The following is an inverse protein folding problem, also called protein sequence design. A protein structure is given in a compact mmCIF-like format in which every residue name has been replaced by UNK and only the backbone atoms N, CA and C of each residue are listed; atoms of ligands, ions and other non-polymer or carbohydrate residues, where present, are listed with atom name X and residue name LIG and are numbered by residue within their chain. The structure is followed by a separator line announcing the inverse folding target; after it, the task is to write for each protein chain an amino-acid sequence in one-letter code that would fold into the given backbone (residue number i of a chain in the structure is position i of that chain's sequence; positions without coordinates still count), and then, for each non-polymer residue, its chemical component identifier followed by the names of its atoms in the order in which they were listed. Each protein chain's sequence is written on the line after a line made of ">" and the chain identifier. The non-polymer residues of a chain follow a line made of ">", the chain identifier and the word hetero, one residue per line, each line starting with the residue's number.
data_IF_975758647463
#
_entry.id   IF_975758647463
#
_cell.length_a   1.000
_cell.length_b   1.000
_cell.length_c   1.000
_cell.angle_alpha   90.00
_cell.angle_beta   90.00
_cell.angle_gamma   90.00
#
_symmetry.space_group_name_H-M   'P 1'
#
loop_
_entity.id
_entity.type
_entity.pdbx_description
1 polymer ?
#
# COMPACT_ATOMS: atom_id res chain seq x y z
N UNK A 1 15.52 12.85 -7.12
CA UNK A 1 14.29 13.72 -7.83
C UNK A 1 13.65 12.35 -9.03
N UNK A 2 12.68 12.63 -9.49
CA UNK A 2 11.73 11.68 -10.23
C UNK A 2 12.09 11.05 -11.54
N UNK A 3 13.02 11.92 -12.29
CA UNK A 3 14.01 11.15 -12.99
C UNK A 3 14.58 10.06 -12.81
N UNK A 4 15.34 10.26 -11.67
CA UNK A 4 15.99 8.97 -10.92
C UNK A 4 15.65 7.99 -10.47
N UNK A 5 14.16 8.53 -9.59
CA UNK A 5 13.62 7.56 -9.44
C UNK A 5 12.83 6.33 -10.41
N UNK A 6 12.33 7.20 -11.45
CA UNK A 6 12.17 6.25 -12.74
C UNK A 6 13.41 5.44 -13.47
N UNK A 7 14.50 6.09 -13.14
CA UNK A 7 15.45 5.26 -13.74
C UNK A 7 15.79 3.83 -12.88
N UNK A 8 15.69 4.07 -11.65
CA UNK A 8 16.32 3.38 -10.66
C UNK A 8 15.51 2.81 -10.46
N UNK A 9 14.02 2.48 -10.49
CA UNK A 9 12.97 1.71 -10.33
C UNK A 9 12.95 0.19 -10.28
N UNK A 10 13.17 -0.73 -10.13
CA UNK A 10 12.95 -2.22 -10.31
C UNK A 10 12.20 -3.00 -9.62
N UNK A 11 12.24 -4.03 -9.90
CA UNK A 11 11.65 -5.33 -8.90
C UNK A 11 12.60 -5.80 -8.08
N UNK A 12 12.71 -5.49 -6.39
CA UNK A 12 13.58 -6.16 -5.75
C UNK A 12 13.07 -6.72 -5.37
N UNK A 13 13.26 -8.12 -5.27
CA UNK A 13 13.38 -9.62 -4.65
C UNK A 13 13.97 -9.48 -3.66
N UNK A 14 15.10 -9.13 -3.17
CA UNK A 14 15.75 -9.50 -1.53
C UNK A 14 15.93 -8.37 -0.89
N UNK A 15 15.43 -8.30 0.40
CA UNK A 15 15.59 -7.46 1.13
C UNK A 15 16.36 -7.82 2.48
N UNK A 16 17.37 -6.49 3.20
CA UNK A 16 17.80 -6.91 4.29
C UNK A 16 16.33 -6.91 5.72
N UNK A 17 16.66 -7.72 6.61
CA UNK A 17 16.15 -7.26 7.23
C UNK A 17 16.42 -6.21 8.33
N UNK A 18 16.00 -5.05 8.06
CA UNK A 18 16.33 -3.95 8.09
C UNK A 18 14.77 -2.73 9.09
N UNK A 19 14.99 -2.45 9.85
CA UNK A 19 13.54 -1.23 10.41
C UNK A 19 13.89 -0.30 9.61
N UNK A 20 12.99 0.40 8.84
CA UNK A 20 12.73 1.38 8.14
C UNK A 20 11.83 2.47 9.29
N UNK A 21 12.39 3.99 8.87
CA UNK A 21 11.95 4.95 9.56
C UNK A 21 10.04 5.11 9.22
N UNK A 22 9.40 5.96 10.11
CA UNK A 22 8.14 6.10 10.13
C UNK A 22 7.88 7.04 9.42
N UNK A 23 8.70 7.77 9.60
CA UNK A 23 8.78 8.81 8.15
C UNK A 23 9.10 8.71 6.57
N UNK A 24 9.50 7.44 6.41
CA UNK A 24 9.61 7.07 5.23
C UNK A 24 8.36 6.18 4.68
N UNK A 25 7.54 5.45 5.54
CA UNK A 25 6.09 4.62 5.48
C UNK A 25 5.17 6.11 5.57
N UNK A 26 5.40 7.38 5.93
CA UNK A 26 4.23 8.03 5.77
C UNK A 26 4.49 8.61 4.47
N UNK A 27 5.84 8.87 4.18
CA UNK A 27 5.75 9.51 2.43
C UNK A 27 5.19 8.61 1.42
N UNK A 28 5.21 7.49 1.60
CA UNK A 28 5.28 6.51 0.72
C UNK A 28 3.87 6.41 0.82
N UNK A 29 2.61 6.44 1.91
CA UNK A 29 1.98 5.98 1.86
C UNK A 29 1.13 7.47 1.36
N UNK A 30 1.57 8.83 1.49
CA UNK A 30 0.76 9.88 0.99
C UNK A 30 1.57 10.01 -0.29
N UNK A 31 2.48 9.57 -1.09
CA UNK A 31 2.60 9.54 -2.71
C UNK A 31 1.81 8.42 -3.26
N UNK A 32 1.33 7.27 -2.41
CA UNK A 32 0.75 6.30 -2.77
C UNK A 32 -0.95 6.91 -3.22
N UNK A 33 -1.77 7.31 -1.58
CA UNK A 33 -3.18 8.07 -1.53
C UNK A 33 -3.33 8.95 -1.33
N UNK A 34 -2.09 10.10 -0.96
CA UNK A 34 -2.32 11.11 0.52
C UNK A 34 -3.62 12.47 0.08
N UNK A 35 -3.59 12.86 0.86
CA UNK A 35 -4.54 14.40 0.37
C UNK A 35 -3.19 15.67 -0.08
N UNK A 36 -3.36 16.09 -1.44
CA UNK A 36 -2.49 17.10 -1.57
C UNK A 36 -2.66 18.55 -0.70
N UNK A 37 -4.02 18.87 -0.50
CA UNK A 37 -4.48 20.15 0.13
C UNK A 37 -6.05 19.64 1.08
N UNK A 38 -5.59 19.85 2.32
CA UNK A 38 -6.55 19.43 3.06
C UNK A 38 -7.57 20.70 3.52
N UNK A 39 -7.24 21.74 2.87
CA UNK A 39 -7.98 22.78 2.88
C UNK A 39 -9.41 23.28 1.69
N UNK A 40 -8.65 22.14 0.18
CA UNK A 40 -9.66 22.16 -0.56
C UNK A 40 -10.53 20.94 -0.44
N UNK A 41 -12.08 21.22 -0.24
CA UNK A 41 -12.97 20.84 -0.17
C UNK A 41 -13.43 19.58 -1.31
N UNK A 42 -13.90 18.54 -0.66
CA UNK A 42 -13.90 17.39 -1.52
C UNK A 42 -14.44 17.18 -2.40
N UNK A 43 -15.11 18.04 -2.83
CA UNK A 43 -16.01 17.82 -4.17
C UNK A 43 -15.04 18.82 -5.15
N UNK A 44 -14.04 19.29 -4.70
CA UNK A 44 -13.23 19.45 -6.19
C UNK A 44 -11.84 18.30 -6.32
N UNK A 45 -12.40 17.92 -7.60
CA UNK A 45 -12.03 16.97 -7.60
C UNK A 45 -10.25 16.24 -8.30
N UNK A 46 -9.00 17.05 -7.35
CA UNK A 46 -7.85 16.78 -7.63
C UNK A 46 -7.38 17.23 -6.16
N UNK A 47 -8.38 16.80 -5.20
CA UNK A 47 -7.52 16.64 -3.55
C UNK A 47 -6.10 15.46 -3.47
N UNK A 48 -6.45 14.00 -4.29
CA UNK A 48 -5.33 13.05 -4.08
C UNK A 48 -4.09 13.35 -4.88
N UNK A 49 -3.26 12.44 -4.54
CA UNK A 49 -1.92 12.00 -5.42
C UNK A 49 -1.99 11.36 -6.43
N UNK A 50 -3.06 10.63 -6.42
CA UNK A 50 -3.58 10.05 -7.43
C UNK A 50 -4.66 10.40 -8.32
N UNK A 51 -5.27 10.48 -9.71
CA UNK A 51 -6.42 10.44 -10.04
C UNK A 51 -7.65 9.48 -9.56
N UNK A 52 -8.66 9.83 -9.78
CA UNK A 52 -9.81 8.76 -9.61
C UNK A 52 -11.28 9.09 -10.47
N UNK A 53 -11.83 8.21 -10.95
CA UNK A 53 -12.99 8.10 -12.17
C UNK A 53 -13.90 8.90 -11.16
N UNK A 54 -14.79 10.03 -11.56
CA UNK A 54 -15.61 10.74 -10.64
C UNK A 54 -15.40 11.22 -9.38
N UNK A 55 -13.88 10.99 -8.84
CA UNK A 55 -13.35 11.51 -7.66
C UNK A 55 -13.75 10.29 -6.56
N UNK A 56 -14.36 9.18 -6.74
CA UNK A 56 -14.80 8.43 -5.66
C UNK A 56 -13.98 7.66 -4.95
N UNK A 57 -12.45 7.35 -5.24
CA UNK A 57 -11.45 6.79 -4.77
C UNK A 57 -11.66 5.41 -3.99
N UNK A 58 -12.19 4.21 -4.75
CA UNK A 58 -13.03 3.62 -4.33
C UNK A 58 -11.38 2.15 -3.54
N UNK A 59 -10.31 2.65 -3.92
CA UNK A 59 -9.02 1.94 -3.33
C UNK A 59 -8.76 2.54 -1.85
N UNK A 60 -8.24 1.37 -0.87
CA UNK A 60 -7.76 1.26 -0.10
C UNK A 60 -6.23 0.97 0.14
N UNK A 61 -5.58 1.15 1.15
CA UNK A 61 -4.35 0.75 1.37
C UNK A 61 -4.43 0.32 2.43
N UNK A 62 -4.01 -0.62 2.53
CA UNK A 62 -3.68 -1.50 4.04
C UNK A 62 -2.28 -1.65 4.04
N UNK A 63 -1.52 -1.56 5.61
CA UNK A 63 -0.20 -2.12 5.76
C UNK A 63 -0.18 -2.90 6.89
N UNK A 64 1.02 -4.01 6.21
CA UNK A 64 1.28 -5.21 7.32
C UNK A 64 2.34 -4.80 7.70
N UNK A 65 2.78 -3.69 8.82
CA UNK A 65 4.03 -3.35 9.51
C UNK A 65 4.79 -4.31 9.96
N UNK A 66 5.64 -5.02 9.51
CA UNK A 66 6.77 -5.98 10.21
C UNK A 66 8.14 -5.08 11.02
N UNK A 67 8.48 -4.47 10.43
CA UNK A 67 9.83 -3.87 10.93
C UNK A 67 9.65 -1.82 10.41
N UNK A 68 9.08 -1.22 11.19
CA UNK A 68 8.79 0.03 10.94
C UNK A 68 9.26 0.63 12.37
N UNK A 69 9.83 1.94 12.93
CA UNK A 69 10.51 2.69 13.59
C UNK A 69 9.04 3.00 14.61
N UNK A 70 9.29 2.93 15.69
CA UNK A 70 8.36 3.50 16.75
C UNK A 70 6.61 3.04 15.90
N UNK A 71 7.08 2.28 15.59
CA UNK A 71 5.33 1.89 14.88
C UNK A 71 4.95 -0.26 15.16
N UNK A 72 4.04 0.03 16.33
CA UNK A 72 3.64 -1.78 16.11
C UNK A 72 3.82 -2.37 15.17
N UNK A 73 4.14 -3.81 15.30
CA UNK A 73 4.05 -4.54 14.39
C UNK A 73 2.35 -5.12 14.03
N UNK A 74 1.73 -4.61 13.25
CA UNK A 74 0.36 -5.27 13.36
C UNK A 74 -0.30 -4.70 11.73
N UNK A 75 -1.39 -4.85 11.64
CA UNK A 75 -2.18 -4.27 10.17
C UNK A 75 -2.71 -3.25 10.47
N UNK A 76 -2.45 -2.45 9.60
CA UNK A 76 -3.17 -0.94 9.84
C UNK A 76 -3.72 -0.60 8.52
N UNK A 77 -5.05 0.44 8.34
CA UNK A 77 -6.14 0.65 7.32
C UNK A 77 -4.98 2.22 7.05
N UNK A 78 -4.85 2.80 6.04
CA UNK A 78 -4.07 4.01 5.87
C UNK A 78 -5.65 4.81 5.76
N UNK A 79 -5.57 5.96 6.33
CA UNK A 79 -6.77 6.72 6.08
C UNK A 79 -6.11 8.09 5.81
N UNK A 80 -6.50 8.15 4.17
CA UNK A 80 -5.66 9.70 3.95
C UNK A 80 -6.21 10.97 4.17
N UNK A 81 -7.59 10.95 4.49
CA UNK A 81 -7.84 12.58 5.36
C UNK A 81 -7.55 13.01 6.36
N UNK A 82 -7.00 12.02 7.60
CA UNK A 82 -6.02 12.27 8.47
C UNK A 82 -4.77 12.42 8.65
N UNK A 83 -4.47 11.52 7.32
CA UNK A 83 -3.30 11.07 7.35
C UNK A 83 -2.68 9.78 8.61
N UNK A 84 -3.02 8.74 8.84
CA UNK A 84 -3.16 8.22 9.79
C UNK A 84 -3.56 6.79 9.42
N UNK A 85 -2.78 6.06 10.33
CA UNK A 85 -2.91 4.29 10.70
C UNK A 85 -3.91 4.22 11.45
N UNK A 86 -4.75 3.51 10.96
CA UNK A 86 -5.94 2.86 11.89
C UNK A 86 -6.12 1.21 12.06
N UNK A 87 -5.25 1.15 13.01
CA UNK A 87 -5.37 -0.88 13.26
C UNK A 87 -6.26 -1.19 13.30
N UNK A 88 -6.05 -2.44 13.03
CA UNK A 88 -6.80 -3.22 12.47
C UNK A 88 -6.59 -4.58 13.69
N UNK A 89 -7.50 -4.50 14.50
CA UNK A 89 -7.39 -6.02 15.33
C UNK A 89 -7.05 -7.43 14.65
N UNK A 90 -5.58 -7.90 14.62
CA UNK A 90 -5.20 -8.85 14.10
C UNK A 90 -4.51 -9.47 14.56
N UNK A 91 -4.48 -11.57 14.43
CA UNK A 91 -3.20 -12.04 14.51
C UNK A 91 -2.08 -11.77 14.28
N UNK A 92 -0.71 -12.12 14.29
CA UNK A 92 0.05 -11.94 14.25
C UNK A 92 0.37 -11.76 12.65
N UNK A 93 0.97 -10.58 12.72
CA UNK A 93 1.38 -10.12 11.14
C UNK A 93 2.05 -11.36 10.44
N UNK A 94 3.46 -11.82 10.72
CA UNK A 94 3.94 -12.54 9.54
C UNK A 94 3.43 -14.16 9.75
N UNK A 95 2.54 -14.13 10.74
CA UNK A 95 1.33 -15.75 10.00
C UNK A 95 0.41 -15.61 9.06
N UNK A 96 -0.03 -14.36 9.82
CA UNK A 96 -0.92 -13.92 8.85
C UNK A 96 -0.41 -13.49 7.30
N UNK A 97 0.66 -12.89 6.82
CA UNK A 97 1.16 -12.89 5.41
C UNK A 97 1.89 -14.42 5.05
N UNK A 98 2.36 -15.23 6.20
CA UNK A 98 2.29 -16.56 5.67
C UNK A 98 1.72 -17.49 5.30
N UNK A 99 0.26 -17.33 5.35
CA UNK A 99 -1.34 -17.88 5.03
C UNK A 99 -1.40 -17.41 3.83
N UNK A 100 -1.51 -15.61 3.65
CA UNK A 100 -1.62 -14.72 2.54
C UNK A 100 -0.58 -15.35 0.88
N UNK A 101 0.59 -15.25 1.79
CA UNK A 101 1.45 -15.64 0.10
C UNK A 101 2.73 -16.07 0.72
N UNK A 102 3.00 -17.28 -0.96
CA UNK A 102 4.79 -18.11 -0.47
C UNK A 102 5.68 -17.07 -0.86
N UNK A 103 5.46 -16.12 -1.05
CA UNK A 103 6.71 -15.18 -2.03
C UNK A 103 7.81 -14.67 -0.98
N UNK A 104 9.02 -15.30 -1.34
CA UNK A 104 10.14 -15.05 -0.13
C UNK A 104 10.81 -13.42 0.14
N UNK A 105 9.86 -12.19 -1.17
CA UNK A 105 10.00 -11.20 -0.49
C UNK A 105 9.65 -10.64 0.13
N UNK A 106 8.36 -11.88 1.06
CA UNK A 106 8.14 -10.91 2.01
C UNK A 106 8.49 -11.33 3.18
N UNK A 107 9.08 -12.04 3.24
CA UNK A 107 10.18 -12.93 4.68
C UNK A 107 11.04 -11.36 5.54
N UNK A 108 11.72 -10.63 4.61
CA UNK A 108 12.81 -9.66 4.93
C UNK A 108 12.42 -8.66 4.75
N UNK A 109 10.96 -8.31 4.79
CA UNK A 109 10.41 -7.01 4.12
C UNK A 109 10.12 -6.13 4.93
N UNK A 110 10.17 -4.70 5.09
CA UNK A 110 9.92 -4.29 6.65
C UNK A 110 8.81 -4.11 6.68
N UNK A 111 8.15 -3.73 5.54
CA UNK A 111 6.41 -3.57 5.58
C UNK A 111 5.49 -4.74 3.87
N UNK A 112 4.60 -4.87 4.23
CA UNK A 112 3.91 -5.37 2.67
C UNK A 112 2.42 -4.56 2.78
N UNK A 113 2.49 -3.75 1.79
CA UNK A 113 0.57 -2.93 1.36
C UNK A 113 0.27 -3.87 0.62
N UNK A 114 -1.10 -4.01 0.99
CA UNK A 114 -2.26 -4.63 0.03
C UNK A 114 -2.79 -3.40 -0.34
N UNK A 115 -3.21 -3.39 -1.91
CA UNK A 115 -3.96 -2.41 -2.55
C UNK A 115 -5.10 -3.50 -2.83
N UNK A 116 -6.01 -3.04 -2.09
CA UNK A 116 -7.55 -3.65 -2.05
C UNK A 116 -8.83 -2.25 -2.60
N UNK A 117 -9.64 -3.34 -3.72
CA UNK A 117 -11.00 -2.34 -4.41
C UNK A 117 -11.96 -2.40 -3.00
N UNK A 118 -12.68 -1.20 -2.88
CA UNK A 118 -13.93 -1.39 -2.06
C UNK A 118 -15.14 -1.30 -2.86
N UNK A 119 -15.44 -2.55 -2.84
CA UNK A 119 -16.95 -2.56 -3.85
C UNK A 119 -17.88 -1.73 -3.72
N UNK A 120 -18.27 -1.89 -2.08
CA UNK A 120 -19.56 -0.68 -1.74
C UNK A 120 -19.33 0.81 -1.83
N UNK A 121 -18.01 1.67 -2.71
CA UNK A 121 -17.86 2.53 -2.73
C UNK A 121 -18.20 2.96 -4.72
N UNK A 122 -18.53 1.87 -5.11
CA UNK A 122 -18.14 2.16 -6.66
C UNK A 122 -19.65 1.72 -6.99
N UNK A 123 -20.37 1.41 -6.82
CA UNK A 123 -21.90 0.79 -7.52
C UNK A 123 -22.34 1.67 -8.72
N UNK A 124 -21.62 2.71 -8.97
CA UNK A 124 -21.79 3.39 -10.04
C UNK A 124 -20.51 3.63 -11.18
N UNK A 125 -19.52 2.85 -10.86
CA UNK A 125 -17.77 2.95 -11.75
C UNK A 125 -17.95 1.42 -12.50
N UNK A 126 -17.13 1.63 -13.20
CA UNK A 126 -17.01 0.31 -13.87
C UNK A 126 -15.43 -0.16 -13.53
N UNK A 127 -15.33 -1.31 -13.04
CA UNK A 127 -14.41 -1.82 -11.93
C UNK A 127 -12.98 -1.39 -12.93
N UNK A 128 -12.83 -1.91 -14.22
CA UNK A 128 -11.57 -1.28 -14.78
C UNK A 128 -11.01 0.13 -14.26
N UNK A 129 -11.71 0.73 -13.85
CA UNK A 129 -11.39 2.27 -13.34
C UNK A 129 -11.03 2.28 -11.93
N UNK A 130 -11.16 0.95 -11.23
CA UNK A 130 -10.61 1.13 -9.87
C UNK A 130 -9.46 0.02 -10.17
N UNK A 131 -9.03 -0.66 -10.87
CA UNK A 131 -7.34 -1.12 -11.10
C UNK A 131 -6.83 -0.46 -12.24
N UNK A 132 -7.06 1.03 -12.73
CA UNK A 132 -6.36 1.78 -13.22
C UNK A 132 -5.51 2.55 -11.85
N UNK A 133 -6.41 2.75 -11.16
CA UNK A 133 -6.44 4.07 -9.75
C UNK A 133 -5.38 2.68 -8.97
N UNK A 134 -5.57 1.25 -9.04
CA UNK A 134 -4.46 0.52 -8.10
C UNK A 134 -3.37 0.56 -8.84
N UNK A 135 -2.79 0.49 -9.79
CA UNK A 135 -1.83 0.61 -10.74
C UNK A 135 -1.04 2.20 -10.43
N UNK A 136 -1.92 3.35 -10.55
CA UNK A 136 -1.45 4.24 -10.07
C UNK A 136 -0.74 4.54 -8.21
N UNK A 137 -1.89 4.12 -7.84
CA UNK A 137 -1.41 3.80 -6.10
C UNK A 137 0.07 3.28 -6.23
N UNK A 138 0.09 1.84 -7.10
CA UNK A 138 1.03 0.92 -7.10
C UNK A 138 2.54 1.58 -7.28
N UNK A 139 2.33 2.59 -8.67
CA UNK A 139 3.65 3.43 -9.04
C UNK A 139 3.80 4.19 -8.35
N UNK A 140 3.04 4.41 -7.62
CA UNK A 140 3.79 5.98 -6.93
C UNK A 140 4.37 5.58 -5.48
N UNK A 141 3.90 4.18 -5.04
CA UNK A 141 4.03 3.67 -4.07
C UNK A 141 5.74 3.52 -4.25
N UNK A 142 5.76 2.97 -5.09
CA UNK A 142 7.16 2.38 -5.83
C UNK A 142 7.98 3.09 -6.25
N UNK A 143 7.39 4.16 -7.02
CA UNK A 143 8.80 5.71 -7.03
C UNK A 143 9.07 5.98 -6.03
N UNK A 144 8.26 6.17 -5.05
CA UNK A 144 8.60 6.64 -3.26
C UNK A 144 9.76 6.19 -2.63
N UNK A 145 9.30 4.97 -2.63
CA UNK A 145 10.26 3.78 -2.09
C UNK A 145 11.51 4.53 -2.39
N UNK A 146 11.73 3.96 -3.61
CA UNK A 146 13.08 4.42 -4.64
C UNK A 146 13.20 5.54 -3.68
N UNK A 147 13.05 6.71 -3.93
CA UNK A 147 13.70 7.80 -3.55
C UNK A 147 14.10 7.99 -2.24
N UNK A 148 13.54 6.98 -1.31
CA UNK A 148 13.80 7.08 0.08
C UNK A 148 14.74 6.23 0.38
N UNK A 149 15.26 5.31 -0.86
CA UNK A 149 16.72 4.37 -0.58
C UNK A 149 16.29 2.98 -0.47
N UNK A 150 15.26 2.80 -0.46
CA UNK A 150 14.04 1.52 -0.47
C UNK A 150 14.09 0.93 -1.45
N UNK A 151 13.88 -0.35 -1.49
CA UNK A 151 13.44 -1.05 -2.78
C UNK A 151 11.66 -1.65 -2.70
N UNK A 152 11.19 -2.15 -3.93
CA UNK A 152 9.54 -2.63 -3.95
C UNK A 152 9.79 -3.69 -5.05
N UNK A 153 8.68 -4.44 -4.88
CA UNK A 153 8.64 -5.76 -5.18
C UNK A 153 6.44 -5.73 -5.21
N UNK A 154 6.85 -6.12 -6.62
CA UNK A 154 4.64 -6.17 -6.86
C UNK A 154 4.60 -7.46 -7.15
N UNK A 155 3.93 -8.06 -6.12
CA UNK A 155 2.80 -9.63 -6.02
C UNK A 155 2.21 -10.16 -6.31
N UNK A 156 1.87 -10.50 -7.62
CA UNK A 156 -0.01 -10.69 -7.80
C UNK A 156 -0.21 -12.13 -6.81
N UNK A 157 0.62 -13.14 -6.82
CA UNK A 157 0.38 -14.54 -6.50
C UNK A 157 0.19 -14.42 -5.18
N UNK A 158 -1.33 -14.67 -4.30
CA UNK A 158 -1.44 -14.86 -3.00
C UNK A 158 -3.25 -15.28 -3.24
N UNK A 159 -3.56 -15.64 -1.60
CA UNK A 159 -4.65 -16.17 -1.63
C UNK A 159 -6.21 -15.31 -1.16
N UNK A 160 -6.88 -14.64 -2.06
CA UNK A 160 -7.29 -13.69 -2.17
C UNK A 160 -8.55 -14.72 -0.56
N UNK A 161 -8.81 -14.85 -0.09
CA UNK A 161 -9.77 -15.55 0.67
C UNK A 161 -9.14 -15.92 2.09
N UNK A 162 -7.94 -15.48 2.70
CA UNK A 162 -7.00 -15.80 3.36
C UNK A 162 -7.07 -14.25 3.43
N UNK A 163 -6.60 -13.55 2.54
CA UNK A 163 -7.18 -11.76 2.80
C UNK A 163 -7.78 -11.51 3.34
N UNK A 164 -9.21 -12.00 3.18
CA UNK A 164 -10.57 -11.55 3.62
C UNK A 164 -10.83 -11.89 5.21
N UNK A 165 -10.31 -13.37 5.19
CA UNK A 165 -10.37 -13.64 6.67
C UNK A 165 -9.36 -13.09 7.76
N UNK A 166 -8.51 -12.76 7.35
CA UNK A 166 -7.02 -11.76 8.03
C UNK A 166 -7.71 -10.52 8.28
N UNK A 167 -8.20 -10.04 7.15
CA UNK A 167 -9.01 -8.43 7.55
C UNK A 167 -10.54 -8.53 7.65
N UNK A 168 -10.77 -9.65 8.27
CA UNK A 168 -12.46 -9.39 8.33
C UNK A 168 -13.46 -8.81 7.50
N UNK A 169 -13.00 -8.64 6.49
CA UNK A 169 -13.62 -7.51 5.76
C UNK A 169 -13.83 -8.00 4.20
N UNK A 170 -15.42 -8.48 3.78
CA UNK A 170 -15.93 -8.89 3.06
C UNK A 170 -15.98 -8.41 1.46
N UNK A 171 -16.24 -7.00 2.02
CA UNK A 171 -16.72 -6.09 0.88
C UNK A 171 -15.26 -5.49 0.32
N UNK A 172 -14.18 -6.30 0.37
CA UNK A 172 -13.47 -5.82 -0.53
C UNK A 172 -12.49 -6.64 -1.71
N UNK A 173 -12.37 -6.23 -2.63
CA UNK A 173 -11.10 -7.14 -3.56
C UNK A 173 -9.76 -6.87 -3.41
N UNK A 174 -8.92 -7.88 -2.75
CA UNK A 174 -7.45 -7.57 -3.37
C UNK A 174 -7.02 -7.36 -4.41
N UNK A 175 -6.46 -6.70 -5.12
CA UNK A 175 -5.92 -6.11 -6.12
C UNK A 175 -4.42 -6.92 -6.60
N UNK A 176 -3.60 -6.44 -5.43
CA UNK A 176 -2.08 -7.08 -5.59
C UNK A 176 -1.04 -6.33 -3.82
N UNK A 177 -0.62 -7.46 -4.05
CA UNK A 177 0.40 -6.72 -2.67
C UNK A 177 1.66 -6.39 -3.13
N UNK A 178 2.27 -5.01 -2.30
CA UNK A 178 3.68 -4.69 -2.25
C UNK A 178 5.05 -4.84 -1.30
N UNK A 179 5.78 -5.47 -1.42
CA UNK A 179 6.79 -5.46 -0.91
C UNK A 179 7.44 -4.60 -0.41
N UNK A 180 8.19 -3.91 0.82
CA UNK A 180 9.14 -2.94 0.79
C UNK A 180 9.91 -2.63 1.85
N UNK A 181 11.16 -2.38 1.63
CA UNK A 181 12.15 -2.72 2.56
C UNK A 181 13.65 -2.24 1.90
N UNK A 182 14.96 -2.42 2.59
CA UNK A 182 15.78 -2.29 2.13
C UNK A 182 16.61 -2.87 0.91
N UNK A 183 16.56 -2.89 -0.19
CA UNK A 183 17.91 -3.91 -1.03
C UNK A 183 18.45 -4.32 0.20
N UNK A 184 19.03 -6.15 -0.05
CA UNK A 184 20.05 -6.33 0.31
C UNK A 184 21.42 -6.54 -0.92
N UNK A 185 21.97 -6.02 -0.48
CA UNK A 185 23.29 -5.50 -1.27
C UNK A 185 23.93 -6.71 -1.55
#
# INVERSE_FOLDING_TARGET
>A
DLISAIINRKAERQFAAETIALKDLALILWAGSGIKDPQVDSVSHATRTIPSAMGIYPIGVYVFALQVENLPSSIYLYLPEKHALQEIPSVNVTEALAKITNQRAVQNASLVFLIAFHRDKSSRMNDKFAYFEAGEVVQNISLMAVDRGLGSYVIGMYNQEKIIEVLNEENIEPVVLIAVGKPSQ
#
